data_IF_028556344418
#
_entry.id   IF_028556344418
#
_cell.length_a   1.000
_cell.length_b   1.000
_cell.length_c   1.000
_cell.angle_alpha   90.00
_cell.angle_beta   90.00
_cell.angle_gamma   90.00
#
_symmetry.space_group_name_H-M   'P 1'
#
loop_
_entity.id
_entity.type
_entity.pdbx_description
1 polymer ?
#
# COMPACT_ATOMS: atom_id res chain seq x y z
N UNK A 1 1.80 -22.87 -12.51
CA UNK A 1 1.50 -22.87 -10.66
C UNK A 1 0.07 -22.31 -10.81
N UNK A 2 -0.83 -23.45 -10.70
CA UNK A 2 -2.29 -23.53 -10.77
C UNK A 2 -2.17 -22.65 -9.10
N UNK A 3 -2.80 -21.36 -9.02
CA UNK A 3 -3.39 -20.99 -7.80
C UNK A 3 -2.99 -20.68 -6.78
N UNK A 4 -1.53 -19.31 -7.14
CA UNK A 4 -1.45 -18.11 -6.45
C UNK A 4 -2.24 -17.36 -6.44
N UNK A 5 -2.73 -16.75 -4.64
CA UNK A 5 -3.53 -16.05 -4.81
C UNK A 5 -3.27 -14.37 -5.68
N UNK A 6 -1.31 -14.05 -5.99
CA UNK A 6 -1.56 -12.80 -6.40
C UNK A 6 -1.91 -12.85 -8.06
N UNK A 7 -2.23 -11.76 -8.70
CA UNK A 7 -2.49 -11.32 -9.97
C UNK A 7 -0.92 -10.78 -10.81
N UNK A 8 -0.18 -11.46 -11.22
CA UNK A 8 0.90 -10.89 -12.11
C UNK A 8 0.23 -10.28 -13.32
N UNK A 9 1.16 -8.96 -13.42
CA UNK A 9 0.86 -7.74 -14.65
C UNK A 9 1.98 -7.48 -14.74
N UNK A 10 1.79 -7.67 -16.52
CA UNK A 10 3.12 -6.88 -17.16
C UNK A 10 2.75 -5.66 -17.49
N UNK A 11 4.00 -4.84 -17.08
CA UNK A 11 4.40 -3.61 -17.36
C UNK A 11 6.25 -3.59 -17.78
N UNK A 12 5.72 -3.81 -18.78
CA UNK A 12 7.00 -3.93 -19.78
C UNK A 12 8.17 -2.53 -19.75
N UNK A 13 9.48 -2.70 -19.52
CA UNK A 13 10.29 -4.17 -19.52
C UNK A 13 10.34 -5.00 -18.46
N UNK A 14 9.56 -4.96 -17.11
CA UNK A 14 9.51 -5.64 -15.55
C UNK A 14 7.76 -6.03 -15.79
N UNK A 15 8.01 -6.83 -14.57
CA UNK A 15 6.10 -7.30 -14.26
C UNK A 15 6.35 -7.05 -12.62
N UNK A 16 5.31 -7.70 -12.23
CA UNK A 16 4.99 -6.83 -10.97
C UNK A 16 4.27 -8.23 -10.36
N UNK A 17 3.65 -8.60 -8.93
CA UNK A 17 2.62 -9.20 -8.66
C UNK A 17 2.35 -8.16 -7.72
N UNK A 18 0.98 -8.34 -8.18
CA UNK A 18 -0.52 -7.81 -6.97
C UNK A 18 -1.18 -8.31 -5.94
N UNK A 19 -0.74 -8.42 -4.81
CA UNK A 19 -0.85 -9.25 -3.45
C UNK A 19 -2.04 -9.01 -3.03
N UNK A 20 -2.87 -9.83 -2.13
CA UNK A 20 -4.07 -10.25 -1.71
C UNK A 20 -4.04 -9.40 -0.27
N UNK A 21 -2.08 -9.35 0.09
CA UNK A 21 -1.89 -7.96 1.41
C UNK A 21 -2.29 -6.72 1.38
N UNK A 22 -2.50 -5.91 -0.35
CA UNK A 22 -2.67 -4.93 -0.82
C UNK A 22 -0.96 -4.33 -0.78
N UNK A 23 -0.35 -4.97 -1.43
CA UNK A 23 1.15 -5.10 -1.46
C UNK A 23 1.36 -5.46 -3.26
N UNK A 24 2.30 -4.58 -3.49
CA UNK A 24 2.92 -4.84 -5.14
C UNK A 24 4.63 -5.51 -4.85
N UNK A 25 4.83 -6.42 -5.25
CA UNK A 25 6.06 -7.45 -5.23
C UNK A 25 6.73 -6.98 -7.00
N UNK A 26 8.01 -6.60 -6.97
CA UNK A 26 8.62 -6.92 -8.38
C UNK A 26 10.19 -7.86 -7.68
N UNK A 27 9.72 -8.99 -8.06
CA UNK A 27 10.93 -10.37 -8.70
C UNK A 27 11.79 -9.79 -8.58
N UNK A 28 12.46 -8.69 -9.81
CA UNK A 28 13.26 -8.81 -10.49
C UNK A 28 14.39 -8.08 -9.69
N UNK A 29 13.87 -6.95 -8.57
CA UNK A 29 14.56 -6.39 -7.71
C UNK A 29 14.77 -6.98 -6.22
N UNK A 30 13.21 -7.87 -6.24
CA UNK A 30 13.34 -8.50 -4.92
C UNK A 30 12.43 -6.92 -4.20
N UNK A 31 11.35 -6.22 -4.36
CA UNK A 31 11.68 -4.97 -3.40
C UNK A 31 9.77 -5.27 -3.40
N UNK A 32 9.48 -5.28 -2.34
CA UNK A 32 7.66 -5.28 -1.85
C UNK A 32 7.58 -3.98 -1.63
N UNK A 33 6.16 -3.28 -2.30
CA UNK A 33 5.81 -1.70 -2.35
C UNK A 33 4.49 -2.02 -1.58
N UNK A 34 4.01 -0.96 -0.53
CA UNK A 34 2.85 -0.77 0.04
C UNK A 34 3.08 0.23 0.20
N UNK A 35 1.34 0.96 0.21
CA UNK A 35 1.27 2.50 0.61
C UNK A 35 -0.12 2.73 1.96
N UNK A 36 0.57 3.61 2.42
CA UNK A 36 -0.47 4.51 3.19
C UNK A 36 -1.00 3.67 4.21
N UNK A 37 0.10 2.99 4.72
CA UNK A 37 0.06 2.29 6.33
C UNK A 37 -0.65 2.88 7.09
N UNK A 38 -0.33 3.66 7.54
CA UNK A 38 -1.36 5.08 8.45
C UNK A 38 -1.32 4.36 10.13
N UNK A 39 -0.28 3.43 10.33
CA UNK A 39 0.30 3.17 11.81
C UNK A 39 0.07 4.09 12.81
N UNK A 40 -1.20 3.66 13.55
CA UNK A 40 -1.73 4.58 14.78
C UNK A 40 -2.49 5.18 14.46
N UNK A 41 -3.02 5.03 13.36
CA UNK A 41 -4.14 5.74 12.98
C UNK A 41 -5.35 5.67 13.77
N UNK A 42 -5.80 4.47 14.59
CA UNK A 42 -6.94 4.07 15.22
C UNK A 42 -5.75 4.65 16.86
N UNK A 43 -5.25 4.59 17.00
CA UNK A 43 -4.78 5.64 18.21
C UNK A 43 -5.20 6.77 18.31
N UNK A 44 -5.09 7.49 17.61
CA UNK A 44 -5.83 9.35 17.14
C UNK A 44 -6.77 9.39 17.58
N UNK A 45 -7.71 8.35 16.75
CA UNK A 45 -8.99 8.10 16.62
C UNK A 45 -9.46 7.87 18.05
N UNK A 46 -9.32 6.93 18.83
CA UNK A 46 -9.50 6.66 20.30
C UNK A 46 -8.95 8.20 21.17
N UNK A 47 -7.77 8.79 20.86
CA UNK A 47 -7.52 9.73 21.38
C UNK A 47 -8.34 11.38 21.68
N UNK A 48 -9.20 11.11 20.44
CA UNK A 48 -10.28 12.10 20.15
C UNK A 48 -11.33 11.75 20.44
N UNK A 49 -11.60 10.71 21.50
CA UNK A 49 -13.09 9.94 22.08
C UNK A 49 -13.80 9.51 20.75
N UNK A 50 -13.15 8.82 19.80
CA UNK A 50 -13.48 8.15 18.69
C UNK A 50 -13.62 6.35 19.19
N UNK A 51 -15.12 6.02 18.99
CA UNK A 51 -14.81 4.41 19.72
C UNK A 51 -14.14 3.64 18.36
N UNK A 52 -13.08 2.83 18.16
CA UNK A 52 -12.22 2.49 17.63
C UNK A 52 -12.12 1.19 18.26
N UNK A 53 -11.16 0.15 17.16
CA UNK A 53 -11.25 -1.50 17.48
C UNK A 53 -9.65 -1.54 18.09
N UNK A 54 -9.40 -1.76 18.84
CA UNK A 54 -7.70 -2.27 19.73
C UNK A 54 -7.20 -2.99 18.43
N UNK A 55 -5.87 -3.11 18.58
CA UNK A 55 -5.18 -4.08 17.33
C UNK A 55 -4.69 -3.92 16.08
N UNK A 56 -5.30 -2.90 15.82
CA UNK A 56 -5.17 -1.96 14.31
C UNK A 56 -3.81 -2.07 13.89
N UNK A 57 -3.06 -1.13 14.22
CA UNK A 57 -1.84 -1.39 13.89
C UNK A 57 -0.80 -2.76 14.69
N UNK A 58 -1.35 -3.65 15.21
CA UNK A 58 -0.70 -4.89 14.66
C UNK A 58 -1.11 -5.28 13.94
N UNK A 59 -2.14 -5.78 13.40
CA UNK A 59 -3.23 -6.00 12.48
C UNK A 59 -2.22 -6.02 10.88
N UNK A 60 -1.87 -4.33 11.06
CA UNK A 60 -1.37 -3.82 10.12
C UNK A 60 0.01 -4.52 10.09
N UNK A 61 0.89 -4.74 10.82
CA UNK A 61 2.61 -5.59 10.72
C UNK A 61 2.15 -6.54 10.64
N UNK A 62 1.09 -7.56 11.18
CA UNK A 62 1.22 -9.18 11.13
C UNK A 62 1.20 -9.30 9.62
N UNK A 63 0.36 -7.86 8.47
CA UNK A 63 -0.02 -8.28 7.24
C UNK A 63 1.10 -8.03 6.96
N UNK A 64 1.68 -7.19 7.00
CA UNK A 64 3.25 -6.87 6.55
C UNK A 64 4.38 -7.76 6.80
N UNK A 65 4.71 -8.45 7.80
CA UNK A 65 5.02 -9.79 7.69
C UNK A 65 4.96 -10.90 7.08
N UNK A 66 3.58 -10.96 6.82
CA UNK A 66 3.25 -11.77 6.27
C UNK A 66 3.12 -11.68 4.34
N UNK A 67 3.37 -10.25 4.10
CA UNK A 67 3.44 -10.33 2.49
C UNK A 67 5.07 -10.07 2.61
N UNK A 68 5.92 -9.78 2.99
CA UNK A 68 7.52 -9.83 3.20
C UNK A 68 7.63 -11.35 3.36
N UNK A 69 7.39 -12.32 4.49
CA UNK A 69 7.87 -13.70 4.22
C UNK A 69 7.08 -14.59 2.71
N UNK A 70 6.04 -14.17 2.56
CA UNK A 70 5.53 -15.16 0.93
C UNK A 70 6.13 -14.63 -0.05
N UNK A 71 6.44 -13.19 -0.06
CA UNK A 71 7.24 -12.79 -1.44
C UNK A 71 8.83 -13.24 -1.35
N UNK A 72 9.78 -13.47 -0.35
CA UNK A 72 10.95 -13.35 0.18
C UNK A 72 11.50 -11.76 -0.44
N UNK A 73 10.58 -11.06 -0.14
CA UNK A 73 11.34 -9.50 -0.40
C UNK A 73 12.22 -9.42 0.49
N UNK A 74 13.63 -8.92 0.06
CA UNK A 74 14.69 -7.89 0.47
C UNK A 74 14.77 -6.74 0.92
N UNK A 75 13.54 -6.24 0.13
CA UNK A 75 13.53 -4.28 0.35
C UNK A 75 12.28 -3.99 0.36
N UNK A 76 11.70 -3.31 1.54
CA UNK A 76 10.54 -2.88 1.33
C UNK A 76 10.47 -1.01 1.21
N UNK A 77 9.17 -0.72 0.28
CA UNK A 77 9.36 1.13 -0.13
C UNK A 77 8.20 1.18 0.57
N UNK A 78 7.62 2.21 1.23
CA UNK A 78 6.11 2.41 1.71
C UNK A 78 6.41 4.01 0.74
N UNK A 79 5.12 3.63 0.03
CA UNK A 79 4.76 5.25 -0.94
C UNK A 79 3.96 5.62 -0.15
N UNK A 80 4.68 6.17 1.21
CA UNK A 80 4.16 7.32 1.67
C UNK A 80 2.65 6.84 2.95
N UNK A 81 2.72 8.01 3.51
CA UNK A 81 1.45 8.15 4.87
C UNK A 81 2.27 6.46 5.68
N UNK A 82 3.38 6.53 5.79
CA UNK A 82 3.54 5.52 6.71
C UNK A 82 3.18 5.59 8.41
N UNK A 83 3.60 6.91 8.77
CA UNK A 83 2.43 7.23 10.47
C UNK A 83 1.27 7.94 9.96
N UNK A 84 -0.17 8.07 10.53
CA UNK A 84 -0.88 8.94 9.97
C UNK A 84 -0.72 10.40 10.97
N UNK A 85 -0.07 10.57 12.02
CA UNK A 85 -0.01 11.35 12.49
C UNK A 85 0.85 11.81 14.04
N UNK A 86 1.11 12.78 14.68
CA UNK A 86 2.16 13.03 16.31
C UNK A 86 1.82 12.02 16.91
N UNK A 87 0.44 12.10 16.96
CA UNK A 87 -0.39 11.26 18.55
C UNK A 87 -0.38 9.87 17.66
N UNK A 88 0.17 9.12 16.49
CA UNK A 88 0.34 8.04 16.03
C UNK A 88 1.34 7.43 17.05
N UNK A 89 2.26 8.16 17.47
CA UNK A 89 3.16 7.56 18.33
C UNK A 89 2.93 6.86 19.48
N UNK A 90 1.98 6.64 19.65
CA UNK A 90 1.77 6.13 21.39
C UNK A 90 2.72 4.66 21.31
N UNK A 91 2.94 4.98 22.79
CA UNK A 91 4.29 3.48 23.09
C UNK A 91 4.27 2.04 22.84
N UNK A 92 2.26 2.06 22.67
CA UNK A 92 1.85 0.53 22.05
C UNK A 92 2.46 0.39 20.79
N UNK A 93 1.97 1.56 19.96
CA UNK A 93 2.42 1.80 18.40
C UNK A 93 3.97 1.60 18.13
N UNK A 94 4.66 2.20 18.64
CA UNK A 94 6.46 1.89 18.85
C UNK A 94 6.70 0.86 19.12
N UNK A 95 6.58 0.26 20.57
CA UNK A 95 6.54 -1.06 20.81
C UNK A 95 6.06 -2.21 19.87
N UNK A 96 5.10 -2.23 19.09
CA UNK A 96 4.34 -3.10 18.09
C UNK A 96 6.01 -2.72 16.56
N UNK A 97 5.84 -1.65 16.40
CA UNK A 97 6.94 -1.14 15.07
C UNK A 97 8.40 -1.71 15.34
N UNK A 98 8.91 -1.43 16.84
CA UNK A 98 9.98 -2.14 17.23
C UNK A 98 10.54 -3.51 17.21
N UNK A 99 9.28 -4.30 17.64
CA UNK A 99 9.14 -5.96 17.32
C UNK A 99 9.29 -6.32 16.10
N UNK A 100 8.47 -5.55 15.12
CA UNK A 100 7.96 -6.04 14.05
C UNK A 100 9.70 -5.78 13.11
N UNK A 101 10.21 -4.44 13.86
CA UNK A 101 11.63 -4.29 12.87
C UNK A 101 12.81 -5.70 13.62
N UNK A 102 12.67 -6.00 14.65
CA UNK A 102 13.78 -7.01 15.45
C UNK A 102 13.28 -8.25 14.62
N UNK A 103 12.63 -8.45 14.36
CA UNK A 103 11.79 -10.01 13.66
C UNK A 103 12.54 -9.10 12.31
N UNK A 104 13.12 -8.44 11.92
CA UNK A 104 13.10 -8.70 9.93
C UNK A 104 14.36 -7.83 9.82
N UNK A 105 15.49 -8.19 10.66
CA UNK A 105 16.93 -7.14 10.39
C UNK A 105 17.17 -6.80 9.71
N UNK A 106 17.44 -7.86 8.18
CA UNK A 106 17.58 -7.52 7.37
C UNK A 106 17.00 -6.92 5.46
N UNK A 107 16.20 -6.93 6.44
CA UNK A 107 15.04 -6.06 5.13
C UNK A 107 15.38 -4.80 5.22
N UNK A 108 15.80 -4.21 3.99
CA UNK A 108 16.27 -2.99 3.89
C UNK A 108 14.90 -1.81 3.65
N UNK A 109 14.79 -0.80 4.58
CA UNK A 109 13.12 0.02 4.80
C UNK A 109 13.40 1.46 4.23
N UNK A 110 12.61 1.24 2.90
CA UNK A 110 12.66 2.98 2.98
C UNK A 110 11.47 3.33 2.99
N UNK A 111 11.14 4.66 2.66
CA UNK A 111 9.77 5.43 2.91
C UNK A 111 9.68 6.43 2.09
N UNK A 112 8.62 6.61 0.97
CA UNK A 112 8.74 8.00 0.56
C UNK A 112 7.94 9.03 0.84
N UNK A 113 8.17 10.55 1.47
CA UNK A 113 7.51 11.01 2.29
C UNK A 113 6.17 11.31 1.59
N UNK A 114 5.35 11.20 2.24
CA UNK A 114 3.32 11.63 2.50
C UNK A 114 3.14 12.31 2.59
N UNK A 115 2.11 13.27 2.52
CA UNK A 115 1.59 14.75 2.96
C UNK A 115 1.03 14.40 4.70
N UNK A 116 0.93 13.24 5.17
CA UNK A 116 0.86 12.83 6.66
C UNK A 116 2.13 12.54 7.11
N UNK A 117 2.96 11.95 6.90
CA UNK A 117 4.30 11.93 7.40
C UNK A 117 5.40 13.42 7.62
N UNK A 118 4.81 14.20 6.81
CA UNK A 118 5.30 15.75 7.16
C UNK A 118 5.02 16.39 8.53
N UNK A 119 3.72 15.83 9.22
CA UNK A 119 3.09 16.07 10.46
C UNK A 119 3.18 15.23 11.24
N UNK A 120 3.83 13.77 10.87
CA UNK A 120 3.69 13.03 12.22
C UNK A 120 5.26 12.86 12.58
N UNK A 121 6.12 13.42 12.11
CA UNK A 121 7.75 13.43 12.58
C UNK A 121 8.48 12.12 11.84
N UNK A 122 9.89 12.23 11.54
CA UNK A 122 10.59 10.86 11.22
C UNK A 122 11.46 10.27 12.22
N UNK A 123 9.87 10.08 13.07
CA UNK A 123 9.97 8.48 14.01
C UNK A 123 10.50 7.05 13.66
N UNK A 124 9.60 6.81 12.15
CA UNK A 124 10.52 5.77 11.77
C UNK A 124 11.53 5.79 11.44
N UNK A 125 12.89 6.46 11.49
CA UNK A 125 14.39 6.47 11.43
C UNK A 125 14.52 5.77 12.24
N UNK A 126 14.36 5.54 13.28
CA UNK A 126 14.58 5.37 14.62
C UNK A 126 14.80 4.15 15.35
N UNK A 127 13.61 3.20 13.79
CA UNK A 127 13.40 1.98 13.77
C UNK A 127 14.04 1.41 12.56
N UNK A 128 15.17 1.88 11.93
CA UNK A 128 15.48 2.01 10.54
C UNK A 128 14.76 1.54 9.19
N UNK A 129 14.05 2.48 9.20
CA UNK A 129 13.12 2.92 7.96
C UNK A 129 13.51 4.48 7.63
N UNK A 130 14.76 4.39 6.55
CA UNK A 130 15.11 5.47 5.78
C UNK A 130 14.36 6.73 4.98
N UNK A 131 14.17 7.39 5.40
CA UNK A 131 13.29 8.45 4.95
C UNK A 131 14.09 8.79 3.39
N UNK A 132 13.17 8.53 2.25
CA UNK A 132 14.02 9.02 0.45
C UNK A 132 13.79 10.43 0.48
N UNK A 133 14.34 10.74 0.05
CA UNK A 133 14.79 12.37 -0.64
C UNK A 133 14.10 12.10 -1.98
N UNK A 134 12.64 12.05 -2.24
CA UNK A 134 12.00 12.37 -3.57
C UNK A 134 11.24 10.92 -3.61
N UNK A 135 11.32 10.37 -4.33
CA UNK A 135 10.71 9.35 -5.03
C UNK A 135 11.51 8.30 -5.43
N UNK A 136 10.95 7.62 -4.90
CA UNK A 136 12.48 5.66 -5.11
C UNK A 136 12.13 5.44 -6.35
N UNK A 137 13.33 5.05 -7.00
CA UNK A 137 13.32 5.39 -8.75
C UNK A 137 14.53 3.92 -8.47
N UNK A 138 13.83 3.36 -10.10
CA UNK A 138 15.05 1.72 -10.73
C UNK A 138 14.87 2.03 -12.03
N UNK A 139 15.50 1.56 -12.53
CA UNK A 139 15.38 1.39 -14.03
C UNK A 139 13.80 1.61 -14.63
N UNK A 140 12.91 0.61 -14.44
CA UNK A 140 11.72 0.42 -14.80
C UNK A 140 10.82 1.17 -14.21
N UNK A 141 10.66 0.89 -12.69
CA UNK A 141 9.78 1.85 -12.03
C UNK A 141 10.26 3.31 -10.99
N UNK A 142 8.99 3.65 -10.96
CA UNK A 142 8.99 4.97 -9.93
C UNK A 142 8.09 5.05 -8.79
N UNK A 143 7.99 4.92 -7.72
CA UNK A 143 7.16 5.03 -7.01
C UNK A 143 7.28 6.23 -5.84
N UNK A 144 5.87 6.86 -6.03
CA UNK A 144 5.62 8.39 -5.47
C UNK A 144 4.28 7.86 -4.38
N UNK A 145 4.36 9.20 -3.72
CA UNK A 145 3.04 9.30 -2.86
C UNK A 145 1.75 9.53 -3.74
N UNK A 146 1.68 10.47 -4.43
CA UNK A 146 0.71 11.28 -5.08
C UNK A 146 0.79 10.35 -6.36
N UNK A 147 -0.58 9.90 -7.07
CA UNK A 147 -0.61 9.52 -8.59
C UNK A 147 -0.22 11.04 -9.35
N UNK A 148 -0.72 12.12 -8.76
CA UNK A 148 -0.51 13.61 -9.14
C UNK A 148 0.45 13.95 -9.75
N UNK A 149 1.63 13.68 -8.97
CA UNK A 149 3.26 13.63 -9.38
C UNK A 149 3.50 13.23 -10.67
N UNK A 150 4.16 14.16 -11.50
CA UNK A 150 4.34 13.87 -13.04
C UNK A 150 4.81 12.75 -13.26
N UNK A 151 4.28 11.76 -14.14
CA UNK A 151 5.01 10.66 -14.56
C UNK A 151 5.80 10.95 -15.56
N UNK A 152 7.48 10.03 -15.45
CA UNK A 152 8.74 10.00 -16.01
C UNK A 152 8.31 9.17 -17.24
N UNK A 153 8.48 9.69 -18.74
CA UNK A 153 8.69 8.90 -19.86
C UNK A 153 10.04 7.44 -19.49
N UNK A 154 9.60 6.69 -20.07
CA UNK A 154 10.41 5.25 -19.92
C UNK A 154 9.93 4.14 -18.62
N UNK A 155 9.51 4.84 -17.31
CA UNK A 155 9.11 4.17 -16.34
C UNK A 155 7.72 4.04 -16.16
N UNK A 156 7.19 2.79 -15.12
CA UNK A 156 6.09 2.96 -14.63
C UNK A 156 5.89 3.41 -13.30
N UNK A 157 4.98 3.86 -13.14
CA UNK A 157 4.37 4.72 -11.49
C UNK A 157 3.85 4.14 -10.72
N UNK A 158 4.40 3.76 -9.53
CA UNK A 158 3.94 3.14 -8.09
C UNK A 158 2.87 4.42 -7.66
N UNK A 159 1.98 4.64 -6.79
CA UNK A 159 1.45 5.52 -6.02
C UNK A 159 0.51 4.79 -5.20
N UNK A 160 0.33 5.86 -4.02
CA UNK A 160 -0.22 5.64 -2.75
C UNK A 160 -1.95 6.77 -2.93
N UNK A 161 -1.93 7.13 -2.06
CA UNK A 161 -2.83 8.84 -1.63
C UNK A 161 -4.05 8.51 -1.64
N UNK A 162 -4.63 7.84 -2.56
CA UNK A 162 -6.14 7.75 -3.43
C UNK A 162 -6.79 6.58 -2.66
N UNK A 163 -6.43 5.66 -2.19
CA UNK A 163 -6.84 4.67 -1.07
C UNK A 163 -8.33 4.19 -2.14
N UNK A 164 -7.41 3.75 -3.71
CA UNK A 164 -8.78 3.53 -4.50
C UNK A 164 -9.54 2.34 -3.71
N UNK A 165 -10.97 1.72 -3.91
CA UNK A 165 -12.14 1.24 -3.21
C UNK A 165 -12.70 1.24 -4.93
N UNK A 166 -13.44 -0.36 -5.09
CA UNK A 166 -14.62 -0.31 -5.99
C UNK A 166 -16.09 -0.83 -5.17
N UNK A 167 -16.67 -0.16 -5.69
CA UNK A 167 -18.32 -1.09 -5.15
C UNK A 167 -18.70 -2.21 -5.94
N UNK A 168 -18.87 -3.71 -5.55
CA UNK A 168 -19.37 -4.65 -6.01
C UNK A 168 -20.91 -4.80 -5.46
N UNK A 169 -21.66 -4.68 -6.55
CA UNK A 169 -23.21 -4.50 -6.89
C UNK A 169 -23.46 -6.27 -6.78
N UNK A 170 -24.11 -6.62 -5.53
CA UNK A 170 -24.84 -8.21 -5.74
C UNK A 170 -26.36 -7.13 -5.92
N UNK A 171 -27.31 -8.12 -5.95
CA UNK A 171 -28.60 -8.21 -5.40
C UNK A 171 -29.32 -7.70 -5.09
N UNK A 172 -29.00 -7.45 -3.58
CA UNK A 172 -29.29 -6.82 -2.99
C UNK A 172 -28.66 -6.01 -1.38
N UNK A 173 -27.37 -5.95 -1.96
CA UNK A 173 -26.19 -5.51 -1.13
C UNK A 173 -25.44 -4.91 -2.40
N UNK A 174 -24.55 -4.13 -1.26
CA UNK A 174 -23.18 -3.54 -2.06
C UNK A 174 -21.96 -3.37 -1.02
N UNK A 175 -20.72 -4.27 -1.57
CA UNK A 175 -19.80 -3.79 -0.86
C UNK A 175 -18.23 -3.07 -1.36
N UNK A 176 -17.99 -2.12 -0.67
CA UNK A 176 -16.60 -1.18 -0.89
C UNK A 176 -15.70 -2.08 -0.86
N UNK A 177 -14.55 -2.65 -1.86
CA UNK A 177 -13.61 -3.17 -1.57
C UNK A 177 -12.38 -2.59 -2.16
N UNK A 178 -10.93 -2.76 -1.44
CA UNK A 178 -9.54 -2.20 -1.98
C UNK A 178 -9.81 -2.65 -3.40
N UNK A 179 -8.91 -2.24 -4.02
CA UNK A 179 -8.04 -2.72 -5.50
C UNK A 179 -7.03 -1.33 -5.86
N UNK A 180 -6.23 -2.49 -6.58
CA UNK A 180 -5.13 -1.81 -7.59
C UNK A 180 -5.75 -1.00 -8.89
N UNK A 181 -5.29 0.34 -8.64
CA UNK A 181 -6.03 1.22 -10.31
C UNK A 181 -5.39 1.26 -11.41
N UNK A 182 -5.07 0.72 -12.34
CA UNK A 182 -3.94 0.94 -13.19
C UNK A 182 -4.71 2.31 -13.99
N UNK A 183 -4.62 3.71 -14.40
CA UNK A 183 -4.69 4.32 -15.22
C UNK A 183 -3.37 4.76 -16.48
N UNK A 184 -3.04 4.41 -17.40
CA UNK A 184 -2.46 4.45 -18.64
C UNK A 184 -1.43 4.04 -17.85
N UNK A 185 0.33 4.85 -17.39
CA UNK A 185 1.16 4.20 -16.94
C UNK A 185 1.33 4.45 -15.21
N UNK A 186 0.76 4.83 -14.50
CA UNK A 186 0.28 4.97 -13.17
C UNK A 186 -0.64 3.30 -12.59
N UNK A 187 -0.30 2.96 -11.39
CA UNK A 187 -0.43 1.78 -10.77
C UNK A 187 -0.98 2.76 -9.47
N UNK A 188 -2.24 2.80 -9.22
CA UNK A 188 -2.55 3.33 -7.69
C UNK A 188 -2.30 2.20 -6.34
N UNK A 189 -2.10 2.17 -5.67
CA UNK A 189 -2.19 1.25 -4.61
C UNK A 189 -3.09 1.34 -3.57
N UNK A 190 -4.14 0.14 -3.26
CA UNK A 190 -4.98 0.22 -2.49
C UNK A 190 -4.24 0.66 -0.71
N UNK A 191 -4.90 1.59 0.19
CA UNK A 191 -4.37 1.84 1.12
C UNK A 191 -4.22 -0.07 2.40
N UNK A 192 -2.71 0.35 2.49
CA UNK A 192 -2.01 -1.33 3.49
C UNK A 192 -2.48 -1.03 4.48
N UNK A 193 -3.49 0.13 5.27
CA UNK A 193 -3.47 0.16 6.84
C UNK A 193 -4.86 -0.41 6.72
N UNK A 194 -4.94 -1.20 8.61
CA UNK A 194 -6.00 -2.17 8.60
C UNK A 194 -7.43 -1.35 8.53
N UNK A 195 -7.04 0.34 9.38
CA UNK A 195 -8.05 0.94 9.55
C UNK A 195 -8.42 2.52 8.34
N UNK A 196 -8.11 2.19 7.25
CA UNK A 196 -8.31 3.16 6.45
C UNK A 196 -9.33 3.23 5.23
N UNK A 197 -9.84 4.66 5.57
CA UNK A 197 -10.95 4.93 4.63
C UNK A 197 -10.52 4.37 3.15
N UNK A 198 -11.49 4.52 1.98
CA UNK A 198 -11.09 4.45 0.56
C UNK A 198 -12.05 5.35 -0.44
N UNK A 199 -11.28 5.74 -1.55
CA UNK A 199 -11.92 6.70 -2.29
C UNK A 199 -12.52 5.85 -3.75
N UNK A 200 -13.58 6.01 -4.09
CA UNK A 200 -14.12 5.55 -5.43
C UNK A 200 -14.12 6.31 -6.77
N UNK A 201 -12.79 5.43 -7.40
CA UNK A 201 -12.76 6.70 -8.15
C UNK A 201 -13.39 6.98 -9.59
N UNK A 202 -13.64 7.72 -10.24
CA UNK A 202 -14.76 7.51 -11.44
C UNK A 202 -13.64 7.07 -12.55
N UNK A 203 -13.87 5.79 -13.22
CA UNK A 203 -13.13 5.01 -13.61
C UNK A 203 -13.35 5.54 -15.79
N UNK A 204 -12.42 5.64 -16.13
CA UNK A 204 -12.57 5.61 -18.12
C UNK A 204 -12.15 4.26 -18.99
N UNK A 205 -12.23 4.62 -19.52
CA UNK A 205 -12.71 3.22 -20.28
C UNK A 205 -11.70 2.68 -20.64
N UNK A 206 -10.36 3.30 -20.51
CA UNK A 206 -9.05 2.51 -20.70
C UNK A 206 -8.39 2.16 -19.43
N UNK A 207 -9.45 2.44 -17.99
CA UNK A 207 -8.92 1.88 -16.56
C UNK A 207 -8.62 0.56 -16.84
N UNK A 208 -7.62 -0.19 -15.77
CA UNK A 208 -7.78 -0.99 -15.33
C UNK A 208 -7.60 -1.60 -14.06
N UNK A 209 -8.81 -2.39 -13.07
CA UNK A 209 -9.06 -2.68 -11.80
C UNK A 209 -8.76 -4.27 -11.22
N UNK A 210 -7.88 -3.82 -10.45
CA UNK A 210 -7.81 -5.30 -9.97
C UNK A 210 -8.47 -5.57 -8.49
N UNK A 211 -8.97 -6.24 -8.22
CA UNK A 211 -9.64 -6.31 -6.70
C UNK A 211 -9.20 -6.77 -5.89
N UNK A 212 -9.06 -6.48 -4.77
CA UNK A 212 -8.86 -7.40 -3.74
C UNK A 212 -9.29 -8.13 -3.02
N UNK A 213 -9.40 -9.47 -2.84
CA UNK A 213 -9.69 -10.29 -1.98
C UNK A 213 -9.54 -11.46 -1.06
N UNK A 214 -9.80 -12.68 -0.82
CA UNK A 214 -8.75 -13.74 -1.03
C UNK A 214 -7.33 -14.17 -2.05
N UNK A 215 -8.01 -13.72 -2.97
CA UNK A 215 -6.96 -13.62 -4.20
C UNK A 215 -7.03 -12.12 -4.65
N UNK A 216 -6.44 -11.90 -5.87
CA UNK A 216 -6.34 -10.29 -6.53
C UNK A 216 -7.00 -11.12 -7.82
N UNK A 217 -8.04 -10.44 -8.55
CA UNK A 217 -8.17 -10.52 -9.43
C UNK A 217 -9.23 -9.38 -10.12
N UNK A 218 -8.83 -9.30 -11.58
CA UNK A 218 -9.12 -8.09 -12.78
C UNK A 218 -10.76 -8.33 -12.52
N UNK A 219 -11.19 -7.14 -12.41
CA UNK A 219 -12.62 -6.70 -12.21
C UNK A 219 -12.78 -6.70 -14.06
N UNK A 220 -14.04 -7.12 -14.60
CA UNK A 220 -14.55 -7.21 -15.91
C UNK A 220 -15.21 -5.72 -16.36
N UNK A 221 -14.63 -5.42 -17.54
CA UNK A 221 -15.28 -4.60 -17.96
C UNK A 221 -17.05 -4.43 -17.91
N UNK A 222 -17.63 -3.63 -17.58
CA UNK A 222 -18.86 -3.59 -18.11
C UNK A 222 -18.78 -3.35 -19.57
N UNK A 223 -19.51 -4.24 -19.96
CA UNK A 223 -19.96 -3.52 -21.48
C UNK A 223 -20.88 -2.57 -21.32
N UNK A 224 -21.08 -1.55 -22.27
CA UNK A 224 -22.20 -0.51 -21.90
C UNK A 224 -23.59 -1.50 -22.95
N UNK A 225 -24.27 -1.44 -22.14
CA UNK A 225 -25.93 -1.98 -22.25
C UNK A 225 -26.51 -1.14 -23.18
#
# INVERSE_FOLDING_TARGET
MPDSPDHVLDLPPTQVRLMPERAVFEPASGTLFVADVHLGKAAVFRARGIPVPHGTSGETLDRLAAAVARCGATRLVVLGDFLHAKESQSASTMAALAAWRDAHPDLACGVVEGNHDRHAGQVQEAFGFRTLDGPWVSDTLRGVHDPAEASVPGRWTLAGHVHPVVRLRGRHDSLRVPCFWLRGRVLTLPAFGAFTGGFEPSLGDADQVYVVGDRVSPLPRQTPR
#
